data_IF_440169582977
#
_entry.id   IF_440169582977
#
_cell.length_a   1.000
_cell.length_b   1.000
_cell.length_c   1.000
_cell.angle_alpha   90.00
_cell.angle_beta   90.00
_cell.angle_gamma   90.00
#
_symmetry.space_group_name_H-M   'P 1'
#
loop_
_entity.id
_entity.type
_entity.pdbx_description
1 polymer ?
#
# COMPACT_ATOMS: atom_id res chain seq x y z
N UNK A 1 -7.77 20.87 -10.99
CA UNK A 1 -6.85 21.73 -9.37
C UNK A 1 -5.78 21.36 -10.50
N UNK A 2 -4.81 22.41 -10.73
CA UNK A 2 -3.11 22.37 -10.98
C UNK A 2 -2.47 22.99 -10.26
N UNK A 3 -2.13 21.48 -9.32
CA UNK A 3 -0.74 21.85 -8.32
C UNK A 3 0.34 22.55 -9.29
N UNK A 4 0.85 23.44 -8.74
CA UNK A 4 1.74 23.99 -9.58
C UNK A 4 3.07 22.94 -9.51
N UNK A 5 3.59 22.59 -10.51
CA UNK A 5 4.65 21.74 -10.66
C UNK A 5 5.78 22.14 -9.64
N UNK A 6 6.00 23.91 -9.78
CA UNK A 6 7.17 24.67 -9.11
C UNK A 6 7.52 24.48 -7.94
N UNK A 7 6.13 24.26 -7.18
CA UNK A 7 6.29 24.31 -5.80
C UNK A 7 6.57 22.88 -4.61
N UNK A 8 7.22 22.01 -5.72
CA UNK A 8 7.32 20.21 -4.54
C UNK A 8 8.73 20.73 -3.63
N UNK A 9 7.49 20.56 -2.38
CA UNK A 9 8.79 20.85 -1.00
C UNK A 9 9.41 19.08 -1.28
N UNK A 10 11.22 19.71 -0.30
CA UNK A 10 11.70 18.51 -0.27
C UNK A 10 11.11 17.70 0.61
N UNK A 11 9.92 17.92 1.44
CA UNK A 11 9.11 16.52 2.12
C UNK A 11 8.05 15.83 1.15
N UNK A 12 7.79 16.30 0.09
CA UNK A 12 6.99 15.81 -0.87
C UNK A 12 7.93 15.17 -2.36
N UNK A 13 9.30 15.34 -1.98
CA UNK A 13 10.14 14.51 -2.89
C UNK A 13 11.05 13.13 -1.99
N UNK A 14 11.18 13.54 -0.69
CA UNK A 14 12.16 13.05 0.30
C UNK A 14 11.23 12.42 1.32
N UNK A 15 10.79 12.91 1.86
CA UNK A 15 10.59 12.85 3.14
C UNK A 15 8.72 12.03 3.53
N UNK A 16 7.84 12.45 2.75
CA UNK A 16 7.11 11.05 2.19
C UNK A 16 6.95 9.92 2.26
N UNK A 17 8.20 9.60 1.15
CA UNK A 17 8.24 8.25 1.02
C UNK A 17 9.30 7.41 1.88
N UNK A 18 9.96 7.99 2.84
CA UNK A 18 10.63 7.60 4.09
C UNK A 18 9.64 7.33 5.03
N UNK A 19 8.39 8.32 5.33
CA UNK A 19 7.43 8.11 6.31
C UNK A 19 6.48 7.18 5.97
N UNK A 20 6.02 6.90 4.54
CA UNK A 20 5.30 5.77 3.94
C UNK A 20 5.17 4.53 4.15
N UNK A 21 7.14 4.60 3.93
CA UNK A 21 8.07 2.99 4.07
C UNK A 21 7.94 2.86 5.55
N UNK A 22 8.15 3.60 6.44
CA UNK A 22 8.12 3.09 7.79
C UNK A 22 7.28 2.98 8.45
N UNK A 23 5.32 3.93 8.49
CA UNK A 23 4.76 3.80 9.09
C UNK A 23 3.74 1.90 8.13
N UNK A 24 3.94 1.98 7.06
CA UNK A 24 3.42 0.74 6.72
C UNK A 24 3.98 -0.50 7.14
N UNK A 25 5.43 -0.74 7.29
CA UNK A 25 6.07 -1.44 7.74
C UNK A 25 5.69 -1.79 9.11
N UNK A 26 5.68 -0.85 10.39
CA UNK A 26 5.34 -0.97 11.16
C UNK A 26 3.73 -1.13 11.81
N UNK A 27 3.03 -0.74 10.60
CA UNK A 27 1.22 -1.27 10.73
C UNK A 27 1.64 -2.95 10.18
N UNK A 28 2.57 -3.41 9.17
CA UNK A 28 2.08 -4.66 8.98
C UNK A 28 2.84 -5.79 10.15
N UNK A 29 4.47 -5.21 10.88
CA UNK A 29 4.73 -5.70 12.28
C UNK A 29 3.48 -6.02 13.11
N UNK A 30 2.96 -4.74 13.30
CA UNK A 30 2.01 -4.79 14.48
C UNK A 30 0.66 -5.69 14.16
N UNK A 31 0.33 -6.04 13.07
CA UNK A 31 -1.00 -6.34 12.81
C UNK A 31 -0.96 -7.66 12.05
N UNK A 32 0.53 -8.00 11.91
CA UNK A 32 0.58 -9.65 11.45
C UNK A 32 -0.35 -10.47 12.06
N UNK A 33 0.14 -10.94 13.34
CA UNK A 33 -1.25 -12.39 14.00
C UNK A 33 -2.32 -11.99 13.29
N UNK A 34 -3.16 -10.91 13.42
CA UNK A 34 -4.46 -11.06 13.30
C UNK A 34 -5.30 -11.24 11.40
N UNK A 35 -3.41 -10.57 10.39
CA UNK A 35 -3.72 -11.11 8.93
C UNK A 35 -3.25 -12.53 8.68
N UNK A 36 -2.77 -13.13 9.51
CA UNK A 36 -2.72 -14.63 9.67
C UNK A 36 -3.55 -14.99 10.10
N UNK A 37 -4.66 -14.90 11.06
CA UNK A 37 -5.79 -15.64 11.35
C UNK A 37 -6.86 -14.73 10.33
N UNK A 38 -6.91 -14.11 9.75
CA UNK A 38 -8.10 -13.36 8.46
C UNK A 38 -7.46 -14.71 7.18
N UNK A 39 -6.25 -14.37 7.09
CA UNK A 39 -5.73 -15.62 5.85
C UNK A 39 -5.96 -16.78 5.56
N UNK A 40 -6.28 -17.58 6.89
CA UNK A 40 -6.65 -18.83 7.82
C UNK A 40 -7.81 -19.21 7.26
N UNK A 41 -8.80 -18.14 7.92
CA UNK A 41 -10.21 -18.18 7.87
C UNK A 41 -10.68 -17.79 6.10
N UNK A 42 -9.88 -16.96 5.68
CA UNK A 42 -10.64 -16.83 3.62
C UNK A 42 -9.88 -18.65 3.48
N UNK A 43 -9.14 -19.11 3.55
CA UNK A 43 -8.76 -20.44 2.93
C UNK A 43 -9.62 -21.38 3.58
N UNK A 44 -10.52 -21.71 4.88
CA UNK A 44 -11.01 -22.88 5.17
C UNK A 44 -12.42 -22.25 4.63
N UNK A 45 -13.22 -20.82 4.47
CA UNK A 45 -14.26 -20.47 4.39
C UNK A 45 -14.76 -20.15 2.32
N UNK A 46 -13.51 -19.57 1.71
CA UNK A 46 -13.33 -20.03 0.21
C UNK A 46 -11.99 -20.50 -0.23
N UNK A 47 -12.60 -21.31 -1.66
CA UNK A 47 -11.72 -21.40 -2.69
C UNK A 47 -10.12 -21.04 -2.91
N UNK A 48 -11.26 -19.16 -2.89
CA UNK A 48 -10.07 -18.27 -3.19
C UNK A 48 -8.57 -17.90 -3.18
N UNK A 49 -7.68 -17.07 -3.90
CA UNK A 49 -6.96 -16.54 -3.30
C UNK A 49 -7.04 -15.86 -1.82
N UNK A 50 -6.31 -15.54 -1.25
CA UNK A 50 -6.15 -14.29 0.23
C UNK A 50 -5.93 -13.49 -0.56
N UNK A 51 -5.35 -13.10 -1.38
CA UNK A 51 -4.68 -11.39 -1.75
C UNK A 51 -5.27 -11.50 -2.94
N UNK A 52 -6.37 -10.53 -3.34
CA UNK A 52 -6.82 -10.24 -4.56
C UNK A 52 -5.75 -8.94 -5.21
N UNK A 53 -5.79 -8.83 -6.49
CA UNK A 53 -4.59 -8.15 -6.98
C UNK A 53 -5.41 -7.48 -7.93
N UNK A 54 -5.26 -6.09 -8.22
CA UNK A 54 -5.93 -5.31 -9.65
C UNK A 54 -5.40 -4.33 -10.51
N UNK A 55 -5.37 -4.52 -11.48
CA UNK A 55 -4.69 -3.26 -12.26
C UNK A 55 -5.42 -1.92 -11.99
N UNK A 56 -4.53 -0.76 -11.48
CA UNK A 56 -4.93 0.63 -11.39
C UNK A 56 -3.64 1.22 -12.39
N UNK A 57 -4.27 2.41 -12.42
CA UNK A 57 -3.24 3.56 -12.69
C UNK A 57 -2.31 4.27 -11.63
N UNK A 58 -1.01 4.18 -11.45
CA UNK A 58 -0.47 4.55 -10.33
C UNK A 58 0.56 6.22 -11.01
N UNK A 59 1.62 6.12 -10.11
CA UNK A 59 2.40 7.22 -10.40
C UNK A 59 2.59 7.48 -11.95
N UNK A 60 2.58 8.96 -12.44
CA UNK A 60 3.25 9.24 -13.69
C UNK A 60 2.66 7.99 -14.89
N UNK A 61 1.40 7.59 -14.12
CA UNK A 61 0.64 6.61 -15.66
C UNK A 61 0.69 5.19 -15.71
N UNK A 62 2.06 4.98 -14.58
CA UNK A 62 2.20 3.41 -14.94
C UNK A 62 1.25 2.51 -13.93
N UNK A 63 0.81 1.39 -14.53
CA UNK A 63 0.48 0.24 -14.06
C UNK A 63 0.86 -0.32 -12.90
N UNK A 64 0.12 -0.37 -11.82
CA UNK A 64 0.32 -1.45 -10.94
C UNK A 64 -0.60 -2.52 -10.38
N UNK A 65 -0.73 -3.65 -9.86
CA UNK A 65 -1.45 -4.66 -9.49
C UNK A 65 -1.77 -5.21 -7.96
#
# INVERSE_FOLDING_TARGET
MSVNPLSQTVYQKFGKRGIDILFSSLGIILLWPIFLIIAILIKLDSPGPVIFKQKRVGKDGEIFT
#
